data_IF_176180828404
#
_entry.id   IF_176180828404
#
_cell.length_a   1.000
_cell.length_b   1.000
_cell.length_c   1.000
_cell.angle_alpha   90.00
_cell.angle_beta   90.00
_cell.angle_gamma   90.00
#
_symmetry.space_group_name_H-M   'P 1'
#
loop_
_entity.id
_entity.type
_entity.pdbx_description
1 polymer ?
#
# COMPACT_ATOMS: atom_id res chain seq x y z
N UNK A 1 11.93 31.12 -17.42
CA UNK A 1 10.79 30.70 -16.94
C UNK A 1 10.18 31.75 -15.56
N UNK A 2 9.14 32.29 -15.63
CA UNK A 2 9.15 33.11 -14.39
C UNK A 2 9.18 32.12 -13.22
N UNK A 3 9.23 32.63 -11.69
CA UNK A 3 8.98 31.23 -10.82
C UNK A 3 7.59 30.96 -10.67
N UNK A 4 6.26 32.19 -11.04
CA UNK A 4 5.14 32.05 -11.00
C UNK A 4 4.77 30.62 -11.94
N UNK A 5 5.05 30.21 -13.15
CA UNK A 5 5.12 28.86 -13.91
C UNK A 5 5.34 28.11 -13.29
N UNK A 6 6.46 27.57 -12.27
CA UNK A 6 6.45 26.28 -11.55
C UNK A 6 5.83 26.19 -10.38
N UNK A 7 4.85 26.99 -9.95
CA UNK A 7 3.99 27.19 -8.84
C UNK A 7 2.66 25.78 -8.94
N UNK A 8 2.52 26.59 -10.74
CA UNK A 8 1.28 25.61 -11.68
C UNK A 8 1.62 23.95 -11.52
N UNK A 9 0.61 23.29 -11.35
CA UNK A 9 0.54 22.01 -11.39
C UNK A 9 0.19 21.77 -12.86
N UNK A 10 0.18 22.81 -13.98
CA UNK A 10 0.15 21.99 -15.10
C UNK A 10 1.63 22.29 -15.97
N UNK A 11 2.56 22.73 -15.70
CA UNK A 11 3.94 23.08 -16.04
C UNK A 11 4.74 22.32 -14.76
N UNK A 12 4.13 21.13 -13.84
CA UNK A 12 5.06 19.60 -13.09
C UNK A 12 5.80 19.01 -14.34
N UNK A 13 7.14 19.14 -13.54
CA UNK A 13 7.62 17.73 -14.38
C UNK A 13 7.03 16.21 -14.23
N UNK A 14 6.96 16.01 -12.62
CA UNK A 14 6.23 14.65 -12.54
C UNK A 14 4.77 14.97 -12.54
N UNK A 15 3.78 13.88 -12.62
CA UNK A 15 2.39 13.92 -13.00
C UNK A 15 1.70 13.52 -11.34
N UNK A 16 2.44 13.54 -10.08
CA UNK A 16 2.15 13.33 -9.29
C UNK A 16 1.99 14.66 -8.56
N UNK A 17 2.57 15.57 -8.81
CA UNK A 17 2.62 17.23 -8.33
C UNK A 17 2.07 17.77 -9.45
N UNK A 18 1.28 17.34 -10.79
CA UNK A 18 0.37 17.90 -11.93
C UNK A 18 -0.62 17.38 -11.95
N UNK A 19 -0.61 16.26 -12.95
CA UNK A 19 -2.17 15.65 -13.49
C UNK A 19 -2.66 15.27 -11.73
N UNK A 20 -1.97 14.69 -10.82
CA UNK A 20 -2.78 14.30 -9.93
C UNK A 20 -2.76 14.52 -8.81
N UNK A 21 -1.92 15.56 -8.38
CA UNK A 21 -1.57 16.50 -7.13
C UNK A 21 -3.10 16.16 -6.68
N UNK A 22 -4.22 16.50 -7.08
CA UNK A 22 -5.38 16.97 -6.14
C UNK A 22 -5.60 15.35 -5.28
N UNK A 23 -5.12 14.15 -5.68
CA UNK A 23 -4.98 12.74 -5.44
C UNK A 23 -3.78 12.64 -4.50
N UNK A 24 -2.49 12.92 -4.32
CA UNK A 24 -1.42 13.18 -4.09
C UNK A 24 -1.47 14.22 -2.64
N UNK A 25 -2.17 15.33 -3.11
CA UNK A 25 -2.07 16.11 -1.77
C UNK A 25 -2.63 15.47 -0.32
N UNK A 26 -2.83 14.42 -0.02
CA UNK A 26 -2.88 14.20 1.32
C UNK A 26 -1.23 13.26 1.59
N UNK A 27 -0.37 13.48 0.81
CA UNK A 27 0.72 12.76 1.12
C UNK A 27 1.46 13.52 1.26
N UNK A 28 1.21 15.58 1.38
CA UNK A 28 2.28 16.47 1.09
C UNK A 28 2.66 16.30 2.47
N UNK A 29 1.79 16.49 3.33
CA UNK A 29 2.44 16.67 5.14
C UNK A 29 3.34 15.46 5.65
N UNK A 30 3.86 14.51 4.75
CA UNK A 30 4.68 13.30 4.71
C UNK A 30 5.47 13.32 4.42
N UNK A 31 5.69 13.25 2.68
CA UNK A 31 6.49 13.05 1.97
C UNK A 31 6.74 14.13 0.82
N UNK A 32 6.81 15.61 1.48
CA UNK A 32 7.29 16.77 0.95
C UNK A 32 8.77 17.06 1.49
N UNK A 33 9.70 18.57 1.30
CA UNK A 33 10.77 18.69 1.74
C UNK A 33 10.27 19.74 3.24
N UNK A 34 9.24 20.27 3.24
CA UNK A 34 8.84 21.03 4.59
C UNK A 34 8.34 20.10 5.47
N UNK A 35 7.84 18.96 5.11
CA UNK A 35 7.59 17.87 5.69
C UNK A 35 8.65 16.93 6.85
N UNK A 36 9.81 16.95 5.42
CA UNK A 36 11.36 16.08 6.27
C UNK A 36 11.77 17.25 7.38
N UNK A 37 11.76 18.91 6.95
CA UNK A 37 12.12 19.51 7.70
C UNK A 37 11.25 19.73 8.99
N UNK A 38 10.15 19.54 9.24
CA UNK A 38 9.55 19.98 10.48
C UNK A 38 9.49 18.68 11.28
N UNK A 39 9.43 17.24 10.17
CA UNK A 39 9.95 15.80 11.25
C UNK A 39 11.78 16.19 11.82
N UNK A 40 12.44 16.79 11.18
CA UNK A 40 13.85 16.97 11.75
C UNK A 40 13.90 18.24 12.63
N UNK A 41 12.86 19.10 13.20
CA UNK A 41 12.63 19.62 13.94
C UNK A 41 12.06 19.31 15.49
N UNK A 42 10.94 18.20 14.96
CA UNK A 42 10.65 17.40 16.22
C UNK A 42 11.80 16.87 16.58
N UNK A 43 12.46 16.19 15.68
CA UNK A 43 13.54 15.15 16.86
C UNK A 43 14.59 16.05 17.13
N UNK A 44 15.38 16.85 16.89
CA UNK A 44 15.96 18.18 16.99
C UNK A 44 15.60 18.64 18.87
N UNK A 45 14.39 19.43 18.73
CA UNK A 45 13.46 19.32 19.61
C UNK A 45 13.19 18.47 21.03
N UNK A 46 12.51 17.51 20.30
CA UNK A 46 12.38 16.46 21.61
C UNK A 46 13.81 16.12 22.58
N UNK A 47 15.00 15.75 21.63
CA UNK A 47 16.30 15.49 21.42
C UNK A 47 16.65 16.42 23.07
N UNK A 48 16.82 17.94 22.78
CA UNK A 48 17.15 18.70 23.45
C UNK A 48 16.12 18.98 24.54
N UNK A 49 14.93 18.61 24.74
CA UNK A 49 14.28 18.36 25.72
C UNK A 49 14.56 16.85 26.93
N UNK A 50 14.69 15.75 25.89
CA UNK A 50 14.99 14.62 26.63
C UNK A 50 16.84 14.87 27.12
N UNK A 51 17.38 15.63 26.88
CA UNK A 51 18.39 16.08 27.58
C UNK A 51 18.69 17.20 28.80
N UNK A 52 17.72 17.82 28.66
CA UNK A 52 17.09 18.84 30.11
C UNK A 52 16.68 17.65 31.17
N UNK A 53 15.75 16.69 30.66
CA UNK A 53 15.52 15.46 31.82
C UNK A 53 16.62 14.97 32.12
N UNK A 54 18.12 14.54 32.02
CA UNK A 54 19.18 14.09 32.68
C UNK A 54 19.30 15.21 33.74
N UNK A 55 19.80 14.51 34.63
CA UNK A 55 20.19 15.28 36.07
C UNK A 55 22.07 15.43 35.88
N UNK A 56 22.39 15.01 34.93
CA UNK A 56 23.81 14.60 34.54
C UNK A 56 24.10 16.45 33.77
N UNK A 57 23.09 16.70 33.37
CA UNK A 57 23.25 18.46 32.16
C UNK A 57 22.84 18.91 33.38
N UNK A 58 23.75 20.28 32.83
CA UNK A 58 23.01 21.75 33.59
C UNK A 58 21.75 22.62 32.87
N UNK A 59 21.50 21.68 31.57
CA UNK A 59 20.53 21.94 30.96
C UNK A 59 19.13 21.93 31.56
N UNK A 60 18.44 22.78 31.63
CA UNK A 60 17.16 23.45 32.24
C UNK A 60 16.00 24.02 31.55
N UNK A 61 15.43 23.32 31.12
CA UNK A 61 14.18 23.94 30.41
C UNK A 61 12.74 23.94 31.08
N UNK A 62 12.11 24.93 31.31
CA UNK A 62 10.83 25.22 32.14
C UNK A 62 9.49 24.46 31.47
N UNK A 63 8.38 24.26 31.61
CA UNK A 63 7.20 24.01 30.79
C UNK A 63 6.95 24.97 29.80
N UNK A 64 7.27 26.15 29.92
CA UNK A 64 6.62 27.26 29.16
C UNK A 64 7.68 27.47 27.67
N UNK A 65 8.91 26.91 28.16
CA UNK A 65 10.24 26.52 27.28
C UNK A 65 9.58 25.16 26.27
N UNK A 66 9.71 24.12 26.85
CA UNK A 66 8.99 22.73 26.08
C UNK A 66 7.61 23.33 25.38
N UNK A 67 6.53 23.56 25.86
CA UNK A 67 5.68 24.05 25.37
C UNK A 67 6.20 24.96 24.06
N UNK A 68 6.66 26.44 23.86
CA UNK A 68 7.54 27.09 23.07
C UNK A 68 7.95 26.03 21.96
N UNK A 69 9.13 25.25 22.38
CA UNK A 69 9.67 24.71 21.45
C UNK A 69 8.97 23.84 20.85
N UNK A 70 8.15 23.45 21.24
CA UNK A 70 7.23 22.23 20.41
C UNK A 70 6.06 22.67 20.32
N UNK A 71 5.82 23.91 19.77
CA UNK A 71 5.05 24.37 18.99
C UNK A 71 6.07 24.94 17.58
N UNK A 72 7.27 25.04 17.43
CA UNK A 72 7.99 25.25 15.98
C UNK A 72 7.66 23.74 15.67
N UNK A 73 7.19 22.72 15.16
CA UNK A 73 6.70 21.40 14.62
C UNK A 73 5.53 21.39 14.53
N UNK A 74 4.55 21.75 15.80
CA UNK A 74 3.30 21.36 15.96
C UNK A 74 2.04 22.84 15.04
N UNK A 75 3.18 23.92 14.96
CA UNK A 75 2.73 24.85 14.21
C UNK A 75 3.24 24.98 12.63
N UNK A 76 4.15 23.86 12.34
CA UNK A 76 5.58 24.51 11.70
C UNK A 76 4.45 24.85 9.89
N UNK A 77 4.89 25.46 9.01
CA UNK A 77 4.30 26.39 8.08
C UNK A 77 4.85 26.45 6.98
N UNK A 78 4.61 27.20 6.04
CA UNK A 78 5.57 27.38 4.80
C UNK A 78 6.15 28.17 4.85
N UNK A 79 5.96 29.39 5.82
CA UNK A 79 7.14 30.58 6.44
C UNK A 79 8.64 29.96 7.18
N UNK A 80 7.93 28.76 8.10
CA UNK A 80 9.14 27.91 8.40
C UNK A 80 9.93 27.38 7.51
N UNK A 81 9.25 26.39 7.21
CA UNK A 81 10.04 26.23 5.61
C UNK A 81 10.47 26.81 4.78
N UNK A 82 10.59 27.93 4.28
CA UNK A 82 11.13 28.77 3.69
C UNK A 82 12.55 29.37 4.66
N UNK A 83 11.87 29.76 5.61
CA UNK A 83 12.81 30.37 6.51
C UNK A 83 14.09 29.57 6.59
N UNK A 84 13.87 27.80 7.02
CA UNK A 84 14.92 27.32 6.79
C UNK A 84 15.75 27.15 5.58
N UNK A 85 14.90 26.95 4.32
CA UNK A 85 15.50 26.91 2.83
C UNK A 85 16.91 28.40 2.86
N UNK A 86 16.10 29.38 3.30
CA UNK A 86 17.21 31.01 3.07
C UNK A 86 18.23 30.72 4.16
N UNK A 87 18.39 30.05 5.12
CA UNK A 87 19.47 29.48 6.01
C UNK A 87 20.20 28.84 5.66
N UNK A 88 19.78 28.04 4.30
CA UNK A 88 21.13 26.74 3.65
C UNK A 88 21.27 27.59 2.68
N UNK A 89 20.45 28.45 2.00
CA UNK A 89 20.88 28.74 0.58
C UNK A 89 21.70 30.39 0.37
N UNK A 90 20.82 31.33 1.40
CA UNK A 90 21.23 32.72 1.53
C UNK A 90 22.49 32.84 2.75
N UNK A 91 21.70 31.76 3.89
CA UNK A 91 21.81 32.61 5.45
C UNK A 91 20.71 33.97 6.25
N UNK A 92 20.79 33.60 7.10
CA UNK A 92 20.11 34.40 7.60
C UNK A 92 20.56 35.37 9.13
N UNK A 93 20.28 36.60 9.25
CA UNK A 93 20.91 37.31 10.65
C UNK A 93 22.35 37.28 10.32
N UNK A 94 22.90 36.77 11.51
CA UNK A 94 24.28 36.31 11.80
C UNK A 94 25.30 35.03 11.10
N UNK A 95 23.69 34.24 10.40
CA UNK A 95 24.49 32.62 9.88
C UNK A 95 24.88 33.22 8.51
N UNK A 96 25.76 32.85 8.24
CA UNK A 96 25.99 32.25 6.33
C UNK A 96 25.25 31.70 6.26
N UNK A 97 25.29 30.95 4.73
CA UNK A 97 24.69 30.00 4.41
C UNK A 97 25.56 28.93 4.59
N UNK A 98 24.34 28.04 5.00
CA UNK A 98 24.99 26.45 5.44
C UNK A 98 25.42 25.59 4.37
N UNK A 99 24.92 25.57 3.41
CA UNK A 99 24.95 24.59 2.06
C UNK A 99 24.65 22.83 3.18
N UNK A 100 24.25 23.30 4.15
CA UNK A 100 23.77 21.81 4.76
C UNK A 100 22.43 21.68 5.44
N UNK A 101 21.43 21.01 4.88
CA UNK A 101 19.79 21.14 5.54
C UNK A 101 19.53 20.88 7.15
N UNK A 102 20.67 20.08 7.19
CA UNK A 102 20.49 19.60 8.73
C UNK A 102 21.16 20.78 9.71
N UNK A 103 22.11 21.72 9.31
CA UNK A 103 22.74 22.33 10.02
C UNK A 103 21.75 23.99 9.65
N UNK A 104 20.73 23.84 9.06
CA UNK A 104 20.18 24.87 8.44
C UNK A 104 18.75 25.01 9.62
N UNK A 105 18.12 23.50 10.10
CA UNK A 105 17.57 23.07 11.02
C UNK A 105 18.40 23.55 12.50
N UNK A 106 19.19 23.36 12.96
CA UNK A 106 20.24 23.55 14.08
C UNK A 106 19.82 24.98 14.10
N UNK A 107 19.85 25.79 13.28
CA UNK A 107 19.93 27.58 13.23
C UNK A 107 18.35 28.20 14.00
N UNK A 108 17.72 27.49 12.91
CA UNK A 108 16.19 27.48 13.26
C UNK A 108 15.75 27.09 14.22
N UNK A 109 15.97 26.20 15.15
CA UNK A 109 15.85 25.78 16.47
C UNK A 109 16.09 26.89 17.73
N UNK A 110 17.78 27.40 17.46
CA UNK A 110 18.26 28.11 17.88
C UNK A 110 17.58 29.57 17.80
N UNK A 111 16.81 30.28 16.48
CA UNK A 111 16.17 31.18 16.49
C UNK A 111 15.00 30.66 17.22
N UNK A 112 14.35 30.03 17.58
CA UNK A 112 13.06 29.51 18.32
C UNK A 112 13.39 29.12 19.74
N UNK A 113 14.65 29.08 20.49
CA UNK A 113 15.01 28.97 21.63
C UNK A 113 15.09 30.42 22.75
N UNK A 114 14.31 30.03 23.76
CA UNK A 114 14.47 31.53 25.04
C UNK A 114 15.86 32.19 24.64
N UNK A 115 16.40 33.28 24.96
CA UNK A 115 17.40 34.06 24.89
C UNK A 115 18.24 33.02 26.05
N UNK A 116 19.69 32.85 25.64
CA UNK A 116 20.56 32.43 26.43
C UNK A 116 20.24 30.97 27.01
N UNK A 117 19.52 30.03 26.50
CA UNK A 117 18.97 28.60 27.15
C UNK A 117 19.67 27.55 26.05
N UNK A 118 19.63 26.82 26.61
CA UNK A 118 20.02 25.73 25.89
C UNK A 118 21.06 25.88 24.39
N UNK A 119 21.72 26.84 23.68
CA UNK A 119 22.43 26.70 22.90
C UNK A 119 23.24 25.81 22.03
N UNK A 120 23.92 25.59 23.31
CA UNK A 120 25.09 24.62 23.18
C UNK A 120 25.10 23.51 23.22
N UNK A 121 23.97 23.02 23.41
CA UNK A 121 22.85 21.56 23.40
C UNK A 121 22.55 21.51 22.54
N UNK A 122 21.63 22.28 21.18
CA UNK A 122 21.09 21.56 19.97
C UNK A 122 22.28 20.65 19.58
N UNK A 123 21.31 19.61 18.97
CA UNK A 123 22.16 18.49 18.11
C UNK A 123 23.87 18.48 19.07
N UNK A 124 23.61 18.13 20.37
CA UNK A 124 24.56 17.53 21.28
C UNK A 124 25.05 16.26 21.06
N UNK A 125 26.38 15.77 20.51
CA UNK A 125 26.36 15.04 20.31
C UNK A 125 26.31 14.31 19.51
N UNK A 126 25.21 14.79 18.58
CA UNK A 126 24.66 14.15 17.58
C UNK A 126 25.55 14.33 16.26
N UNK A 127 25.22 12.77 15.42
CA UNK A 127 25.08 13.33 13.68
C UNK A 127 24.11 13.52 13.07
N UNK A 128 24.20 13.84 11.71
CA UNK A 128 22.62 14.63 10.87
C UNK A 128 21.72 13.17 10.46
N UNK A 129 22.48 11.88 10.75
CA UNK A 129 21.33 11.02 10.32
C UNK A 129 21.33 10.01 11.87
N UNK A 130 21.02 10.95 12.99
CA UNK A 130 20.70 10.52 14.08
C UNK A 130 18.92 11.39 14.06
N UNK A 131 19.33 12.29 13.56
CA UNK A 131 18.60 12.93 13.09
C UNK A 131 17.67 12.80 11.64
N UNK A 132 18.22 12.49 10.26
CA UNK A 132 17.57 11.77 9.68
C UNK A 132 16.77 10.41 9.16
N UNK A 133 17.70 9.57 10.41
CA UNK A 133 16.84 8.22 10.16
C UNK A 133 15.35 8.26 10.79
N UNK A 134 15.24 9.36 12.16
CA UNK A 134 14.02 8.97 13.16
C UNK A 134 13.14 10.13 11.86
N UNK A 135 13.59 11.02 11.44
CA UNK A 135 12.30 11.91 10.95
C UNK A 135 12.04 11.20 9.63
N UNK A 136 12.61 10.60 8.72
CA UNK A 136 11.99 9.35 7.41
C UNK A 136 10.91 8.37 8.54
N UNK A 137 11.30 7.88 9.45
CA UNK A 137 9.90 6.55 9.75
C UNK A 137 8.94 7.56 10.70
N UNK A 138 8.96 8.67 11.28
CA UNK A 138 7.91 9.92 11.90
C UNK A 138 7.25 10.44 10.82
N UNK A 139 7.64 9.91 9.32
CA UNK A 139 6.64 10.69 8.11
C UNK A 139 6.30 9.25 7.61
N UNK A 140 7.18 8.35 7.44
CA UNK A 140 6.42 7.19 6.70
C UNK A 140 5.58 6.42 7.67
N UNK A 141 5.39 6.58 9.01
CA UNK A 141 4.24 5.35 9.49
C UNK A 141 3.08 6.16 9.52
N UNK A 142 2.95 7.61 9.51
CA UNK A 142 1.76 8.03 9.23
C UNK A 142 1.29 8.09 8.26
N UNK A 143 2.31 8.08 7.00
CA UNK A 143 1.93 8.11 5.68
C UNK A 143 1.16 6.65 5.32
N UNK A 144 1.73 5.88 5.97
CA UNK A 144 0.93 4.27 5.55
C UNK A 144 -0.31 4.75 6.75
N UNK A 145 -0.22 4.67 7.73
CA UNK A 145 -1.37 4.68 8.58
C UNK A 145 -2.51 5.36 8.48
N UNK A 146 -2.79 6.75 8.41
CA UNK A 146 -3.15 7.58 8.17
C UNK A 146 -3.99 7.70 6.48
N UNK A 147 -3.07 7.84 5.26
CA UNK A 147 -3.55 7.34 3.98
C UNK A 147 -3.19 6.67 3.36
N UNK A 148 -2.61 5.19 3.16
CA UNK A 148 -2.43 3.91 2.65
C UNK A 148 -3.02 3.17 3.14
N UNK A 149 -3.26 3.26 3.96
CA UNK A 149 -4.20 1.90 4.48
C UNK A 149 -5.78 2.16 4.72
N UNK A 150 -6.35 3.63 4.96
CA UNK A 150 -7.47 3.64 4.77
C UNK A 150 -8.05 3.57 3.27
N UNK A 151 -7.06 3.93 1.90
CA UNK A 151 -7.44 4.04 0.79
C UNK A 151 -7.55 2.43 0.75
N UNK A 152 -6.66 1.66 1.13
CA UNK A 152 -6.44 -0.14 0.78
C UNK A 152 -7.78 -0.91 1.34
N UNK A 153 -7.47 -0.28 2.96
CA UNK A 153 -9.64 -0.63 3.35
C UNK A 153 -10.46 -0.63 2.59
N UNK A 154 -10.99 0.45 2.26
CA UNK A 154 -11.47 1.56 1.18
C UNK A 154 -12.19 0.16 0.44
N UNK A 155 -11.27 -0.29 -0.48
CA UNK A 155 -11.30 -1.66 -1.83
C UNK A 155 -11.39 -2.92 -0.91
N UNK A 156 -10.76 -2.99 -0.04
CA UNK A 156 -11.09 -4.44 0.45
C UNK A 156 -12.76 -4.34 0.99
N UNK A 157 -13.18 -3.48 1.28
CA UNK A 157 -14.77 -3.62 1.93
C UNK A 157 -15.41 -3.08 1.01
N UNK A 158 -14.86 -2.48 -0.53
CA UNK A 158 -15.80 -2.69 -1.86
C UNK A 158 -16.18 -4.00 -2.27
N UNK A 159 -14.86 -4.62 -2.09
CA UNK A 159 -14.65 -6.27 -2.89
C UNK A 159 -15.62 -6.90 -1.79
N UNK A 160 -15.92 -6.56 0.00
CA UNK A 160 -16.69 -7.81 0.84
C UNK A 160 -17.92 -7.53 0.55
N UNK A 161 -18.62 -6.02 0.05
CA UNK A 161 -19.93 -6.10 -0.23
C UNK A 161 -19.87 -6.27 -1.43
N UNK A 162 -19.01 -6.49 -2.71
CA UNK A 162 -19.96 -6.67 -3.42
C UNK A 162 -19.79 -8.63 -3.96
N UNK A 163 -18.70 -9.18 -3.14
CA UNK A 163 -18.82 -10.96 -2.42
C UNK A 163 -20.34 -10.91 -1.73
N UNK A 164 -20.35 -10.41 -1.21
CA UNK A 164 -21.89 -10.93 -0.73
C UNK A 164 -23.32 -10.28 -0.71
N UNK A 165 -23.21 -9.29 -1.42
CA UNK A 165 -24.26 -9.09 -2.64
C UNK A 165 -24.49 -10.24 -3.97
N UNK A 166 -23.26 -10.52 -4.41
CA UNK A 166 -23.48 -11.22 -5.49
C UNK A 166 -22.65 -12.92 -4.94
N UNK A 167 -22.88 -13.11 -3.55
CA UNK A 167 -22.64 -14.65 -3.46
C UNK A 167 -23.20 -15.94 -3.67
N UNK A 168 -24.26 -15.82 -4.36
CA UNK A 168 -25.27 -16.77 -5.08
C UNK A 168 -25.06 -16.47 -6.65
N UNK A 169 -24.44 -15.50 -7.39
CA UNK A 169 -24.53 -14.98 -8.78
C UNK A 169 -23.60 -16.49 -9.79
N UNK A 170 -24.28 -17.00 -10.34
CA UNK A 170 -23.32 -18.33 -10.70
C UNK A 170 -22.94 -17.71 -12.20
N UNK A 171 -21.34 -18.34 -12.13
CA UNK A 171 -20.40 -17.86 -13.05
C UNK A 171 -19.39 -18.87 -13.77
N UNK A 172 -19.30 -19.30 -14.91
CA UNK A 172 -18.35 -20.46 -15.65
C UNK A 172 -17.12 -19.78 -15.23
N UNK A 173 -16.29 -20.16 -15.15
CA UNK A 173 -14.76 -20.15 -14.58
C UNK A 173 -13.83 -20.56 -15.57
N UNK A 174 -12.42 -19.61 -15.88
CA UNK A 174 -11.56 -20.34 -16.88
C UNK A 174 -10.58 -20.53 -16.12
N UNK A 175 -10.28 -21.71 -16.95
CA UNK A 175 -8.52 -22.30 -16.38
C UNK A 175 -7.98 -22.62 -17.46
N UNK A 176 -6.65 -21.74 -17.71
CA UNK A 176 -6.26 -21.50 -19.36
C UNK A 176 -6.93 -21.00 -20.29
N UNK A 177 -7.45 -19.97 -19.34
CA UNK A 177 -8.48 -19.42 -20.46
C UNK A 177 -9.71 -19.91 -21.19
N UNK A 178 -10.38 -21.32 -20.56
CA UNK A 178 -10.83 -22.10 -20.85
C UNK A 178 -11.88 -22.68 -20.12
N UNK A 179 -13.29 -22.54 -20.65
CA UNK A 179 -14.57 -23.18 -19.78
C UNK A 179 -14.24 -24.02 -18.53
N UNK A 180 -14.80 -23.85 -17.18
CA UNK A 180 -13.98 -24.80 -16.27
C UNK A 180 -15.11 -25.06 -15.19
N UNK A 181 -15.11 -26.31 -14.40
CA UNK A 181 -16.10 -25.72 -13.55
C UNK A 181 -16.58 -24.55 -12.90
N UNK A 182 -17.94 -24.92 -12.87
CA UNK A 182 -18.57 -22.99 -12.71
C UNK A 182 -18.22 -23.01 -10.72
N UNK A 183 -18.15 -21.18 -10.81
CA UNK A 183 -17.54 -20.87 -9.38
C UNK A 183 -19.08 -19.65 -9.21
N UNK A 184 -18.91 -18.75 -8.25
CA UNK A 184 -19.65 -17.85 -7.88
C UNK A 184 -19.27 -16.55 -8.32
N UNK A 185 -19.63 -15.21 -8.62
CA UNK A 185 -18.85 -13.76 -9.04
C UNK A 185 -18.03 -13.64 -7.52
N UNK A 186 -19.26 -13.48 -6.35
CA UNK A 186 -19.36 -12.95 -5.25
C UNK A 186 -17.83 -13.93 -4.74
N UNK A 187 -17.67 -15.08 -4.78
CA UNK A 187 -16.93 -16.24 -4.42
C UNK A 187 -15.64 -15.60 -5.05
N UNK A 188 -15.53 -15.13 -6.24
CA UNK A 188 -14.21 -14.37 -6.81
C UNK A 188 -13.85 -13.33 -6.15
N UNK A 189 -14.70 -12.03 -5.98
CA UNK A 189 -14.55 -10.94 -5.46
C UNK A 189 -14.28 -11.33 -3.50
N UNK A 190 -14.60 -12.31 -3.33
CA UNK A 190 -14.46 -13.03 -2.09
C UNK A 190 -12.65 -12.98 -2.33
N UNK A 191 -12.10 -13.61 -2.72
CA UNK A 191 -10.59 -14.18 -2.79
C UNK A 191 -9.99 -12.92 -2.71
N UNK A 192 -9.91 -12.08 -3.26
CA UNK A 192 -9.25 -10.57 -3.22
C UNK A 192 -9.46 -10.10 -2.29
N UNK A 193 -10.82 -9.60 -1.32
CA UNK A 193 -10.59 -9.00 -0.33
C UNK A 193 -10.08 -9.90 0.58
N UNK A 194 -10.40 -10.98 0.91
CA UNK A 194 -9.08 -11.65 1.73
C UNK A 194 -7.40 -11.94 1.62
N UNK A 195 -7.21 -11.68 -0.07
CA UNK A 195 -6.23 -11.68 -0.04
C UNK A 195 -5.39 -9.66 0.20
N UNK A 196 -6.17 -9.09 0.37
CA UNK A 196 -5.82 -7.84 0.94
C UNK A 196 -6.13 -8.06 2.32
N UNK A 197 -6.64 -8.60 3.02
CA UNK A 197 -7.04 -8.46 4.58
C UNK A 197 -5.66 -9.06 4.67
N UNK A 198 -5.41 -9.95 4.46
CA UNK A 198 -3.71 -10.32 5.05
C UNK A 198 -2.62 -9.51 4.59
N UNK A 199 -2.81 -8.77 3.46
CA UNK A 199 -1.70 -7.68 3.11
C UNK A 199 -1.61 -6.71 3.97
N UNK A 200 -2.75 -6.03 4.40
CA UNK A 200 -3.09 -5.37 5.21
C UNK A 200 -2.40 -5.19 6.43
N UNK A 201 -2.79 -6.69 7.04
CA UNK A 201 -1.38 -6.84 8.31
C UNK A 201 -0.39 -7.44 8.49
N UNK A 202 -0.15 -7.24 7.03
CA UNK A 202 2.12 -7.31 6.78
C UNK A 202 2.22 -5.95 6.89
N UNK A 203 1.38 -5.45 6.05
CA UNK A 203 1.54 -3.43 6.24
C UNK A 203 1.85 -2.98 7.00
N UNK A 204 0.68 -3.56 7.81
CA UNK A 204 0.14 -2.45 9.50
C UNK A 204 1.55 -3.25 10.39
N UNK A 205 2.07 -4.84 10.65
CA UNK A 205 3.05 -5.28 11.39
C UNK A 205 4.29 -4.67 10.75
N UNK A 206 4.79 -4.43 9.56
CA UNK A 206 5.86 -3.75 8.63
C UNK A 206 6.09 -2.50 9.22
N UNK A 207 4.89 -1.70 9.51
CA UNK A 207 4.63 -0.43 9.82
C UNK A 207 4.97 -0.30 11.63
N UNK A 208 4.39 -1.19 12.61
CA UNK A 208 4.41 -0.87 13.64
C UNK A 208 6.16 -1.21 14.02
N UNK A 209 6.47 -2.38 13.07
CA UNK A 209 8.04 -2.80 13.02
C UNK A 209 9.25 -1.35 12.44
N UNK A 210 8.46 -0.43 12.29
CA UNK A 210 9.59 0.31 11.88
C UNK A 210 10.61 1.19 13.27
N UNK A 211 11.86 1.28 12.29
CA UNK A 211 12.79 1.06 13.97
C UNK A 211 13.77 2.82 13.65
N UNK A 212 14.50 2.87 14.76
CA UNK A 212 15.10 4.05 14.74
C UNK A 212 16.39 3.88 15.56
N UNK A 213 17.25 4.68 15.03
CA UNK A 213 18.63 4.62 16.11
C UNK A 213 19.31 6.22 15.95
N UNK A 214 19.70 6.46 17.41
CA UNK A 214 20.69 7.71 17.93
C UNK A 214 21.90 6.73 18.72
N UNK A 215 22.92 7.46 17.47
CA UNK A 215 24.50 6.70 18.23
C UNK A 215 25.35 7.29 18.37
N UNK A 216 25.30 8.74 17.81
CA UNK A 216 26.18 9.89 17.00
C UNK A 216 27.02 8.90 15.55
N UNK A 217 28.14 9.66 15.47
CA UNK A 217 28.91 9.46 13.93
C UNK A 217 29.37 7.95 13.70
N UNK A 218 29.21 7.04 14.14
CA UNK A 218 30.04 5.81 13.68
C UNK A 218 28.85 4.54 14.48
N UNK A 219 27.91 5.08 14.93
CA UNK A 219 26.90 4.06 15.91
C UNK A 219 27.82 3.64 17.38
N UNK A 220 28.19 4.47 17.81
CA UNK A 220 29.49 3.78 19.26
C UNK A 220 29.13 4.81 20.32
N UNK A 221 28.75 5.95 20.31
CA UNK A 221 28.49 7.11 21.59
C UNK A 221 29.47 7.60 21.75
N UNK A 222 30.32 8.22 21.26
CA UNK A 222 31.73 8.38 21.37
C UNK A 222 31.71 9.58 21.71
N UNK A 223 30.89 10.67 21.05
CA UNK A 223 31.24 12.12 21.55
C UNK A 223 30.75 12.33 22.87
N UNK A 224 29.25 11.21 22.92
CA UNK A 224 28.21 11.44 24.07
C UNK A 224 29.02 10.80 25.18
N UNK A 225 29.94 9.81 25.46
CA UNK A 225 30.47 8.93 26.40
C UNK A 225 32.12 9.75 26.63
N UNK A 226 32.62 10.06 25.55
CA UNK A 226 33.61 11.17 26.38
C UNK A 226 32.82 12.63 26.83
N UNK A 227 32.37 13.35 26.71
CA UNK A 227 31.41 14.42 27.44
C UNK A 227 30.85 13.89 28.60
N UNK A 228 30.17 13.08 28.30
CA UNK A 228 29.35 12.50 29.95
C UNK A 228 29.72 11.17 30.25
N UNK A 229 30.87 10.53 30.81
CA UNK A 229 31.09 9.03 30.70
C UNK A 229 30.03 8.37 31.48
N UNK A 230 29.16 9.15 32.81
CA UNK A 230 28.54 8.25 33.50
C UNK A 230 27.00 7.99 33.09
N UNK A 231 26.63 9.23 32.04
CA UNK A 231 25.26 8.52 31.70
C UNK A 231 25.22 7.15 31.07
N UNK A 232 24.43 6.82 30.93
CA UNK A 232 23.95 5.20 30.41
C UNK A 232 23.41 5.95 28.89
N UNK A 233 24.19 6.02 27.98
CA UNK A 233 23.75 6.49 26.66
C UNK A 233 23.00 5.73 25.82
N UNK A 234 22.94 4.69 26.02
CA UNK A 234 22.68 3.25 25.18
C UNK A 234 21.10 3.31 26.43
N UNK A 235 20.48 3.44 27.43
CA UNK A 235 19.37 3.32 27.89
C UNK A 235 18.76 4.53 27.56
N UNK A 236 19.78 5.55 27.41
CA UNK A 236 18.56 6.83 27.13
C UNK A 236 18.75 6.99 25.41
N UNK A 237 18.98 6.38 24.75
CA UNK A 237 18.59 5.90 22.97
C UNK A 237 17.58 5.28 23.01
N UNK A 238 17.42 4.11 24.10
CA UNK A 238 16.49 3.20 23.73
C UNK A 238 15.29 3.66 23.89
N UNK A 239 15.02 4.34 25.45
CA UNK A 239 14.14 5.37 25.35
C UNK A 239 13.39 6.79 24.91
N UNK A 240 14.42 6.96 24.24
CA UNK A 240 14.34 8.48 23.27
C UNK A 240 13.78 7.63 22.01
N UNK A 241 14.17 6.63 21.70
CA UNK A 241 13.71 6.35 20.06
C UNK A 241 12.47 5.97 20.42
N UNK A 242 12.23 5.01 21.83
CA UNK A 242 10.49 4.37 21.67
C UNK A 242 9.45 5.61 22.13
N UNK A 243 10.07 6.75 22.82
CA UNK A 243 9.51 7.65 23.41
C UNK A 243 8.89 8.48 21.59
N UNK A 244 9.33 8.08 20.85
CA UNK A 244 8.74 8.61 19.46
C UNK A 244 8.34 7.44 18.85
N UNK A 245 7.73 6.15 19.32
CA UNK A 245 6.98 5.50 19.05
C UNK A 245 7.46 4.34 17.84
N UNK A 246 9.00 4.28 17.38
CA UNK A 246 9.85 3.46 17.12
C UNK A 246 10.39 2.26 17.98
N UNK A 247 11.19 1.36 17.39
CA UNK A 247 11.76 0.50 17.68
C UNK A 247 13.34 0.84 17.51
N UNK A 248 13.80 0.50 18.78
CA UNK A 248 15.03 0.68 18.79
C UNK A 248 16.34 -0.14 18.44
N UNK A 249 16.98 0.48 17.47
CA UNK A 249 18.07 -0.17 16.54
C UNK A 249 19.60 0.18 17.41
N UNK A 250 20.25 -1.01 18.11
CA UNK A 250 21.08 -0.79 18.94
C UNK A 250 22.46 -1.10 18.27
N UNK A 251 22.92 -1.99 16.83
CA UNK A 251 23.91 -1.91 16.32
C UNK A 251 23.72 -1.23 15.34
N UNK A 252 24.11 -0.02 14.91
CA UNK A 252 24.20 0.38 13.74
C UNK A 252 25.40 1.00 13.34
N UNK A 253 25.60 1.42 12.13
CA UNK A 253 26.95 2.46 11.91
C UNK A 253 26.61 3.68 11.99
N UNK A 254 27.08 4.67 10.46
CA UNK A 254 26.23 6.01 11.00
C UNK A 254 24.97 6.63 10.57
N UNK A 255 24.40 5.25 10.02
CA UNK A 255 23.18 5.09 9.40
C UNK A 255 22.30 4.25 10.32
N UNK A 256 20.82 4.18 10.40
CA UNK A 256 19.98 3.24 10.58
C UNK A 256 19.75 1.92 9.54
N UNK A 257 20.18 0.96 9.57
CA UNK A 257 19.77 -0.18 8.03
C UNK A 257 18.41 -0.27 8.19
N UNK A 258 18.18 0.41 6.42
CA UNK A 258 17.13 0.16 6.25
C UNK A 258 16.31 -1.12 6.11
N UNK A 259 16.33 -1.88 6.97
CA UNK A 259 16.03 -3.25 6.95
C UNK A 259 14.05 -3.17 6.80
N UNK A 260 14.04 -2.04 7.91
CA UNK A 260 12.66 -2.11 8.00
C UNK A 260 11.61 -1.12 7.48
N UNK A 261 12.00 -0.68 6.38
CA UNK A 261 11.45 0.37 5.27
C UNK A 261 11.86 -0.96 4.34
N UNK A 262 12.92 -1.89 3.93
CA UNK A 262 12.67 -2.74 2.79
C UNK A 262 11.66 -4.07 3.27
N UNK A 263 10.93 -4.26 4.21
CA UNK A 263 9.99 -4.85 5.03
C UNK A 263 8.95 -4.95 4.39
N UNK A 264 8.55 -3.08 4.88
CA UNK A 264 7.24 -2.03 4.65
C UNK A 264 7.13 -2.08 3.09
N UNK A 265 8.19 -1.92 2.28
CA UNK A 265 8.52 -1.99 0.82
C UNK A 265 7.81 -3.20 0.31
N UNK A 266 8.41 -4.62 0.96
CA UNK A 266 8.21 -5.61 0.44
C UNK A 266 6.31 -5.96 0.78
N UNK A 267 5.44 -5.38 1.94
CA UNK A 267 4.30 -5.72 2.52
C UNK A 267 3.71 -4.41 1.37
N UNK A 268 4.13 -3.66 1.35
CA UNK A 268 3.03 -2.52 0.21
C UNK A 268 3.19 -3.25 -1.02
N UNK A 269 4.46 -3.63 -1.42
CA UNK A 269 4.36 -3.99 -3.26
C UNK A 269 3.12 -5.88 -2.68
N UNK A 270 3.36 -6.79 -1.72
CA UNK A 270 2.27 -7.66 -1.74
C UNK A 270 0.64 -7.31 -1.88
N UNK A 271 0.94 -6.17 -1.51
CA UNK A 271 -0.66 -5.21 -1.69
C UNK A 271 -1.15 -4.91 -3.01
N UNK A 272 -0.13 -4.33 -3.67
CA UNK A 272 -0.47 -3.87 -5.09
C UNK A 272 -0.58 -5.08 -5.93
N UNK A 273 0.45 -6.25 -5.57
CA UNK A 273 0.41 -7.22 -6.71
C UNK A 273 -1.14 -7.97 -6.45
N UNK A 274 -1.85 -7.94 -5.19
CA UNK A 274 -3.37 -8.08 -5.54
C UNK A 274 -4.02 -7.62 -6.12
N UNK A 275 -4.24 -5.96 -5.93
CA UNK A 275 -4.99 -5.20 -6.74
C UNK A 275 -3.84 -5.32 -8.41
N UNK A 276 -3.26 -5.34 -8.92
CA UNK A 276 -2.72 -6.01 -10.12
C UNK A 276 -3.53 -7.10 -10.95
N UNK A 277 -3.29 -8.18 -9.82
CA UNK A 277 -4.14 -9.13 -10.82
C UNK A 277 -5.92 -8.76 -10.39
N UNK A 278 -6.31 -8.17 -9.87
CA UNK A 278 -7.47 -7.82 -9.77
C UNK A 278 -8.25 -6.96 -10.88
N UNK A 279 -6.94 -5.88 -11.12
CA UNK A 279 -7.33 -5.30 -12.63
C UNK A 279 -7.22 -5.94 -13.56
N UNK A 280 -6.38 -6.76 -13.92
CA UNK A 280 -6.84 -7.42 -15.28
C UNK A 280 -8.03 -8.48 -15.10
N UNK A 281 -8.66 -8.85 -13.92
CA UNK A 281 -9.67 -10.31 -14.13
C UNK A 281 -10.59 -9.30 -13.91
N UNK A 282 -10.76 -8.21 -13.69
CA UNK A 282 -12.21 -6.96 -13.82
C UNK A 282 -11.99 -6.50 -14.87
N UNK A 283 -10.53 -6.17 -15.91
CA UNK A 283 -10.54 -5.87 -16.91
C UNK A 283 -11.41 -6.86 -17.72
N UNK A 284 -10.79 -8.16 -17.86
CA UNK A 284 -11.23 -8.89 -18.80
C UNK A 284 -13.36 -9.70 -18.62
N UNK A 285 -13.58 -9.79 -17.37
CA UNK A 285 -14.76 -9.60 -16.76
C UNK A 285 -15.84 -8.39 -17.81
N UNK A 286 -14.78 -7.40 -17.83
CA UNK A 286 -15.64 -6.51 -18.99
C UNK A 286 -15.84 -6.38 -20.09
N UNK A 287 -14.69 -7.08 -20.79
CA UNK A 287 -14.40 -7.35 -21.91
C UNK A 287 -15.58 -8.66 -22.17
N UNK A 288 -15.68 -9.44 -21.20
CA UNK A 288 -16.46 -10.83 -21.32
C UNK A 288 -18.09 -10.50 -21.54
N UNK A 289 -18.16 -8.71 -21.03
CA UNK A 289 -19.63 -8.65 -20.36
C UNK A 289 -19.87 -9.04 -19.18
N UNK A 290 -19.42 -9.60 -18.58
CA UNK A 290 -19.47 -9.89 -17.54
C UNK A 290 -20.18 -8.91 -15.95
N UNK A 291 -19.50 -7.97 -16.57
CA UNK A 291 -19.26 -6.13 -16.09
C UNK A 291 -20.13 -5.21 -16.88
N UNK A 292 -21.45 -4.84 -16.64
CA UNK A 292 -21.76 -3.84 -17.30
C UNK A 292 -21.03 -2.10 -16.30
N UNK A 293 -20.93 -0.93 -16.70
CA UNK A 293 -20.54 0.20 -16.35
C UNK A 293 -22.18 0.99 -16.38
N UNK A 294 -22.30 1.27 -15.20
CA UNK A 294 -22.88 2.08 -14.70
C UNK A 294 -22.72 3.80 -15.11
N UNK A 295 -23.42 4.08 -16.59
CA UNK A 295 -22.82 5.69 -17.34
C UNK A 295 -23.94 6.71 -16.41
N UNK A 296 -22.36 7.45 -15.87
CA UNK A 296 -22.95 8.62 -14.79
C UNK A 296 -23.26 9.87 -16.84
N UNK A 297 -24.37 10.47 -16.28
CA UNK A 297 -24.90 11.44 -17.01
C UNK A 297 -23.70 12.65 -17.19
N UNK A 298 -22.94 12.56 -18.69
CA UNK A 298 -22.14 13.83 -18.86
C UNK A 298 -20.99 13.10 -19.14
N UNK A 299 -20.52 11.72 -19.04
CA UNK A 299 -19.23 11.45 -18.88
C UNK A 299 -19.02 10.87 -21.01
N UNK A 300 -17.53 11.57 -21.02
CA UNK A 300 -17.75 11.19 -22.85
C UNK A 300 -16.91 9.69 -22.77
N UNK A 301 -17.44 8.75 -23.25
CA UNK A 301 -16.42 7.50 -22.74
C UNK A 301 -15.85 7.21 -23.92
N UNK A 302 -16.03 7.54 -25.20
CA UNK A 302 -15.07 7.42 -26.38
C UNK A 302 -15.37 8.79 -27.35
N UNK A 303 -14.31 9.47 -27.62
CA UNK A 303 -14.58 10.60 -28.41
C UNK A 303 -15.12 10.44 -30.05
N UNK A 304 -15.91 9.21 -30.32
CA UNK A 304 -16.13 8.50 -32.13
C UNK A 304 -17.51 7.24 -31.39
N UNK A 305 -17.31 6.97 -30.49
CA UNK A 305 -18.89 5.97 -29.93
C UNK A 305 -19.14 5.95 -28.68
N UNK A 306 -20.60 6.70 -28.94
CA UNK A 306 -21.29 7.21 -27.94
C UNK A 306 -21.65 6.17 -27.03
N UNK A 307 -21.76 4.70 -27.37
CA UNK A 307 -22.34 3.56 -26.42
C UNK A 307 -21.21 2.39 -25.69
N UNK A 308 -19.86 3.14 -25.98
CA UNK A 308 -18.34 2.40 -25.56
C UNK A 308 -18.29 3.29 -23.93
N UNK A 309 -18.20 2.42 -23.21
CA UNK A 309 -17.56 2.22 -21.80
C UNK A 309 -16.62 1.41 -21.76
N UNK A 310 -15.15 2.25 -21.18
CA UNK A 310 -13.73 1.18 -20.97
C UNK A 310 -13.11 1.35 -19.77
N UNK A 311 -13.05 0.64 -19.18
CA UNK A 311 -12.10 -0.11 -17.33
C UNK A 311 -11.39 0.93 -17.80
N UNK A 312 -11.40 2.23 -17.75
CA UNK A 312 -9.86 3.32 -17.66
C UNK A 312 -9.82 3.58 -16.34
N UNK A 313 -10.38 3.44 -15.36
CA UNK A 313 -9.86 3.26 -14.03
C UNK A 313 -8.80 1.92 -13.53
N UNK A 314 -9.74 0.71 -14.02
CA UNK A 314 -8.47 -0.36 -13.58
C UNK A 314 -7.13 0.00 -14.33
N UNK A 315 -7.28 0.42 -15.61
CA UNK A 315 -6.23 0.38 -16.79
C UNK A 315 -5.53 1.32 -15.69
N UNK A 316 -5.73 2.60 -15.36
CA UNK A 316 -5.04 3.63 -14.39
C UNK A 316 -4.62 3.06 -13.52
N UNK A 317 -5.32 2.12 -12.38
CA UNK A 317 -4.79 1.36 -11.40
C UNK A 317 -3.23 0.34 -11.58
N UNK A 318 -3.80 -0.35 -12.41
CA UNK A 318 -2.76 -0.95 -13.24
C UNK A 318 -1.48 -0.70 -13.47
N UNK A 319 -1.19 0.48 -14.13
CA UNK A 319 -0.21 1.29 -14.70
C UNK A 319 0.47 2.11 -12.90
N UNK A 320 -0.48 2.77 -12.54
CA UNK A 320 0.47 3.62 -11.57
C UNK A 320 0.85 2.13 -10.20
N UNK A 321 0.32 1.19 -10.10
CA UNK A 321 0.45 0.07 -9.24
C UNK A 321 2.12 -0.59 -9.91
N UNK A 322 2.18 -0.74 -10.71
CA UNK A 322 3.14 -1.15 -11.73
C UNK A 322 4.74 -0.28 -11.56
N UNK A 323 4.17 0.98 -11.59
CA UNK A 323 5.09 1.91 -11.40
C UNK A 323 5.39 2.31 -10.04
N UNK A 324 4.56 2.05 -8.85
CA UNK A 324 4.90 1.73 -7.72
C UNK A 324 6.03 0.77 -6.99
N UNK A 325 5.36 -0.36 -7.64
CA UNK A 325 6.10 -2.03 -7.41
C UNK A 325 7.90 -1.68 -8.11
N UNK A 326 7.76 -1.13 -9.18
CA UNK A 326 9.14 -0.66 -9.59
C UNK A 326 10.36 0.24 -8.67
N UNK A 327 9.57 1.86 -8.32
CA UNK A 327 10.08 2.37 -7.30
C UNK A 327 10.28 1.74 -5.99
N UNK A 328 9.32 0.72 -5.35
CA UNK A 328 9.31 0.16 -4.15
C UNK A 328 10.33 -1.34 -4.12
N UNK A 329 10.65 -1.92 -4.71
CA UNK A 329 11.62 -2.44 -5.16
C UNK A 329 13.37 -2.17 -5.76
N UNK A 330 13.05 -1.28 -6.24
CA UNK A 330 14.68 -0.16 -6.19
C UNK A 330 14.77 0.06 -4.60
N UNK A 331 14.04 1.20 -4.17
CA UNK A 331 14.36 1.66 -2.73
C UNK A 331 14.37 0.42 -1.86
N UNK A 332 14.15 -0.76 -1.90
CA UNK A 332 14.40 -1.98 -0.78
C UNK A 332 15.49 -2.38 -1.29
N UNK A 333 15.88 -2.67 -2.23
CA UNK A 333 17.19 -3.14 -2.76
C UNK A 333 18.42 -2.27 -2.90
N UNK A 334 18.32 -0.90 -2.31
CA UNK A 334 18.84 -0.01 -2.56
C UNK A 334 19.54 0.24 -1.59
N UNK A 335 18.24 1.06 -0.26
CA UNK A 335 18.87 1.58 0.74
C UNK A 335 19.31 0.44 1.85
N UNK A 336 18.96 -0.32 1.66
CA UNK A 336 20.05 -1.72 2.43
C UNK A 336 21.38 -1.52 2.29
N UNK A 337 22.13 -1.35 1.33
CA UNK A 337 23.14 -1.46 0.84
C UNK A 337 24.10 0.08 1.41
N UNK A 338 25.55 -0.03 1.73
CA UNK A 338 26.07 1.28 1.87
C UNK A 338 27.72 1.06 2.09
N UNK A 339 28.41 1.55 1.22
CA UNK A 339 30.15 1.60 1.43
C UNK A 339 30.48 1.55 2.80
N UNK A 340 30.79 0.49 3.65
CA UNK A 340 31.67 0.84 4.32
C UNK A 340 30.76 1.76 6.42
N UNK A 341 31.32 2.27 6.87
CA UNK A 341 30.14 3.04 8.13
C UNK A 341 28.92 3.89 7.51
N UNK A 342 29.28 3.98 5.70
CA UNK A 342 28.12 4.80 5.19
C UNK A 342 28.99 5.56 3.78
N UNK A 343 27.91 5.55 2.79
CA UNK A 343 28.04 6.57 1.55
C UNK A 343 26.79 7.10 1.71
N UNK A 344 26.51 8.39 1.14
CA UNK A 344 25.80 9.12 1.15
C UNK A 344 24.83 8.99 -0.05
N UNK A 345 24.92 8.48 -0.86
CA UNK A 345 24.22 7.74 -1.89
C UNK A 345 22.64 7.34 -1.03
N UNK A 346 22.02 7.09 -0.62
CA UNK A 346 20.66 6.77 0.17
C UNK A 346 20.20 8.18 0.21
N UNK A 347 20.50 9.50 0.84
CA UNK A 347 20.33 10.21 1.05
C UNK A 347 19.13 11.16 -0.06
N UNK A 348 19.76 11.13 -1.13
CA UNK A 348 18.79 11.47 -2.51
C UNK A 348 17.44 10.34 -2.71
N UNK A 349 17.88 8.80 -2.63
CA UNK A 349 17.11 8.01 -2.95
C UNK A 349 15.76 7.83 -1.59
N UNK A 350 16.37 8.25 -0.52
CA UNK A 350 14.88 8.29 0.60
C UNK A 350 13.99 9.13 0.16
N UNK A 351 14.16 10.64 -0.55
CA UNK A 351 13.78 11.26 -1.06
C UNK A 351 12.65 11.17 -1.96
N UNK A 352 12.44 9.62 -2.69
CA UNK A 352 11.89 9.42 -3.76
C UNK A 352 10.59 8.20 -3.12
N UNK A 353 10.67 8.11 -1.36
CA UNK A 353 9.50 7.24 -0.83
C UNK A 353 8.15 8.08 -1.48
N UNK A 354 8.27 9.05 -0.68
CA UNK A 354 7.12 9.70 -1.05
C UNK A 354 6.34 9.53 -2.88
N UNK A 355 7.49 9.48 -3.38
CA UNK A 355 6.74 9.63 -5.05
C UNK A 355 6.35 8.01 -5.37
N UNK A 356 6.81 7.06 -4.81
CA UNK A 356 6.38 5.62 -4.92
C UNK A 356 5.00 5.63 -3.77
N UNK A 357 4.76 5.52 -2.73
CA UNK A 357 3.71 5.89 -1.94
C UNK A 357 2.12 6.72 -2.75
N UNK A 358 2.75 7.78 -3.83
CA UNK A 358 1.84 8.50 -4.35
C UNK A 358 1.49 7.37 -5.33
N UNK A 359 1.84 7.07 -5.96
CA UNK A 359 1.62 5.59 -6.73
C UNK A 359 0.71 4.89 -6.37
N UNK A 360 1.05 4.43 -4.97
CA UNK A 360 -0.09 3.19 -4.20
C UNK A 360 -1.22 3.95 -4.29
N UNK A 361 -1.38 5.11 -3.94
CA UNK A 361 -2.08 6.04 -3.28
C UNK A 361 -3.12 6.41 -4.72
N UNK A 362 -2.64 6.90 -5.52
CA UNK A 362 -3.41 6.72 -7.14
C UNK A 362 -3.72 5.45 -7.62
N UNK A 363 -3.30 4.13 -7.71
CA UNK A 363 -3.70 3.21 -7.47
C UNK A 363 -5.02 2.36 -7.12
N UNK A 364 -4.83 2.66 -5.95
CA UNK A 364 -5.97 2.09 -4.79
C UNK A 364 -7.51 2.78 -5.01
N UNK A 365 -6.90 4.33 -5.10
CA UNK A 365 -8.31 5.26 -4.98
C UNK A 365 -9.10 5.24 -6.49
N UNK A 366 -8.16 4.56 -7.44
CA UNK A 366 -8.69 4.22 -8.90
C UNK A 366 -8.92 2.88 -9.11
N UNK A 367 -8.64 1.99 -8.66
CA UNK A 367 -9.36 0.20 -8.34
C UNK A 367 -10.70 1.04 -8.04
N UNK A 368 -10.28 1.45 -6.62
CA UNK A 368 -12.08 1.63 -5.64
C UNK A 368 -13.30 2.52 -6.92
N UNK A 369 -12.29 3.84 -7.94
CA UNK A 369 -13.35 3.91 -8.58
C UNK A 369 -14.04 3.32 -9.74
N UNK A 370 -13.41 2.09 -10.35
CA UNK A 370 -13.68 1.43 -11.20
C UNK A 370 -14.56 0.17 -10.40
N UNK A 371 -14.04 -0.09 -9.00
CA UNK A 371 -14.99 -0.86 -8.31
C UNK A 371 -16.52 -0.19 -8.10
N UNK A 372 -16.83 1.36 -7.86
CA UNK A 372 -18.29 1.52 -7.64
C UNK A 372 -18.74 1.87 -8.82
N UNK A 373 -18.25 1.49 -10.18
CA UNK A 373 -18.88 2.07 -11.23
C UNK A 373 -19.25 0.65 -12.13
N UNK A 374 -18.64 -0.72 -11.78
CA UNK A 374 -18.95 -1.77 -12.54
C UNK A 374 -20.49 -2.34 -11.79
N UNK A 375 -21.25 -3.07 -12.78
CA UNK A 375 -22.47 -4.17 -11.94
C UNK A 375 -22.39 -5.46 -12.99
N UNK A 376 -22.42 -6.55 -11.95
CA UNK A 376 -22.74 -7.82 -12.24
C UNK A 376 -23.62 -7.56 -13.36
N UNK A 377 -23.24 -8.65 -14.84
CA UNK A 377 -24.26 -8.63 -15.66
C UNK A 377 -24.66 -10.72 -15.68
N UNK A 378 -25.74 -11.05 -14.41
CA UNK A 378 -25.88 -12.34 -14.04
C UNK A 378 -26.37 -13.31 -15.51
N UNK A 379 -27.28 -12.24 -16.66
CA UNK A 379 -27.79 -12.93 -17.88
C UNK A 379 -26.94 -13.40 -18.59
N UNK A 380 -25.63 -12.41 -18.89
CA UNK A 380 -24.77 -12.84 -19.15
C UNK A 380 -24.23 -13.76 -19.23
N UNK A 381 -23.31 -13.84 -17.60
CA UNK A 381 -23.02 -15.71 -17.05
C UNK A 381 -23.79 -16.26 -16.91
N UNK A 382 -24.93 -16.49 -16.80
CA UNK A 382 -25.47 -17.54 -16.93
C UNK A 382 -25.80 -18.18 -18.16
N UNK A 383 -26.46 -17.37 -19.24
CA UNK A 383 -25.73 -17.52 -20.73
C UNK A 383 -24.96 -18.19 -20.92
N UNK A 384 -23.73 -17.88 -20.97
CA UNK A 384 -22.05 -18.23 -21.34
C UNK A 384 -22.17 -19.66 -20.41
N UNK A 385 -22.80 -19.89 -19.22
CA UNK A 385 -22.96 -21.16 -18.19
C UNK A 385 -23.92 -22.26 -19.43
N UNK A 386 -25.20 -21.17 -19.71
CA UNK A 386 -25.64 -22.78 -21.02
C UNK A 386 -25.21 -22.73 -21.75
N UNK A 387 -24.40 -22.05 -22.45
CA UNK A 387 -23.51 -22.13 -23.70
C UNK A 387 -22.51 -23.85 -23.43
N UNK A 388 -22.11 -23.75 -22.33
CA UNK A 388 -20.97 -24.49 -21.90
C UNK A 388 -21.30 -26.00 -20.90
N UNK A 389 -22.18 -26.69 -21.50
CA UNK A 389 -22.98 -27.67 -20.67
C UNK A 389 -21.84 -28.58 -20.10
N UNK A 390 -21.08 -28.73 -21.12
CA UNK A 390 -19.70 -29.85 -20.47
C UNK A 390 -18.97 -30.03 -19.33
N UNK A 391 -18.97 -28.58 -18.44
CA UNK A 391 -18.68 -28.28 -17.27
C UNK A 391 -19.00 -29.30 -16.22
N UNK A 392 -20.58 -30.03 -16.59
CA UNK A 392 -20.62 -30.69 -15.63
C UNK A 392 -20.05 -32.17 -15.67
N UNK A 393 -19.25 -32.63 -16.71
CA UNK A 393 -19.02 -33.73 -17.06
C UNK A 393 -18.01 -34.05 -15.91
N UNK A 394 -17.29 -33.51 -15.15
CA UNK A 394 -16.72 -34.12 -14.13
C UNK A 394 -17.57 -34.24 -12.57
N UNK A 395 -18.59 -33.55 -12.96
CA UNK A 395 -19.71 -34.01 -11.66
C UNK A 395 -20.05 -35.26 -11.79
N UNK A 396 -20.45 -35.82 -13.21
CA UNK A 396 -21.00 -36.60 -13.79
C UNK A 396 -19.96 -37.89 -13.82
N UNK A 397 -19.04 -37.86 -13.84
CA UNK A 397 -17.93 -39.07 -13.47
C UNK A 397 -17.83 -39.12 -11.78
N UNK A 398 -17.57 -38.06 -11.13
CA UNK A 398 -17.50 -38.38 -10.03
C UNK A 398 -18.24 -38.89 -9.22
N UNK A 399 -20.04 -38.61 -9.60
CA UNK A 399 -21.22 -39.37 -9.26
C UNK A 399 -20.73 -40.98 -9.61
N UNK A 400 -20.42 -41.23 -10.75
CA UNK A 400 -20.72 -42.51 -11.22
C UNK A 400 -19.22 -43.38 -10.56
N UNK A 401 -18.24 -42.71 -10.20
CA UNK A 401 -16.65 -42.96 -9.47
C UNK A 401 -17.50 -43.91 -8.35
N UNK A 402 -18.32 -42.81 -8.23
CA UNK A 402 -18.72 -43.42 -6.55
C UNK A 402 -19.62 -44.77 -6.17
N UNK A 403 -20.58 -44.91 -7.52
CA UNK A 403 -21.63 -46.12 -7.76
C UNK A 403 -21.00 -47.10 -8.50
N UNK A 404 -19.18 -47.37 -8.56
CA UNK A 404 -18.16 -48.50 -9.01
C UNK A 404 -17.87 -48.36 -10.45
N UNK A 405 -19.03 -47.40 -10.52
CA UNK A 405 -18.66 -47.25 -12.79
C UNK A 405 -16.98 -47.07 -13.09
N UNK A 406 -16.22 -48.10 -13.61
CA UNK A 406 -14.93 -47.99 -13.53
C UNK A 406 -14.13 -47.24 -15.00
N UNK A 407 -15.64 -47.16 -15.97
CA UNK A 407 -15.26 -46.38 -16.94
C UNK A 407 -15.76 -45.06 -17.31
N UNK A 408 -16.39 -44.33 -16.16
CA UNK A 408 -17.26 -42.82 -15.89
C UNK A 408 -16.46 -41.84 -17.04
N UNK A 409 -15.15 -41.91 -17.07
CA UNK A 409 -14.29 -40.84 -17.46
C UNK A 409 -13.87 -40.87 -18.91
N UNK A 410 -14.40 -42.19 -19.84
CA UNK A 410 -13.79 -42.84 -21.29
C UNK A 410 -15.66 -42.46 -21.67
N UNK A 411 -16.85 -42.54 -20.74
CA UNK A 411 -18.17 -42.29 -21.09
C UNK A 411 -18.59 -40.79 -21.06
N UNK A 412 -17.91 -40.21 -20.15
CA UNK A 412 -18.11 -38.67 -20.60
C UNK A 412 -17.48 -38.03 -21.43
N UNK A 413 -16.12 -38.71 -21.57
CA UNK A 413 -15.17 -38.16 -22.57
C UNK A 413 -16.11 -38.60 -24.29
N UNK A 414 -16.88 -39.60 -24.26
CA UNK A 414 -17.11 -39.55 -25.23
C UNK A 414 -17.90 -39.09 -25.54
N UNK A 415 -19.06 -38.19 -24.73
CA UNK A 415 -20.25 -37.50 -25.15
C UNK A 415 -19.44 -36.21 -25.71
N UNK A 416 -18.13 -36.11 -25.21
CA UNK A 416 -17.66 -34.41 -25.15
C UNK A 416 -16.91 -34.44 -26.49
N UNK A 417 -16.17 -35.04 -26.61
CA UNK A 417 -15.07 -35.49 -28.06
C UNK A 417 -15.40 -34.95 -29.05
N UNK A 418 -15.16 -33.53 -29.68
CA UNK A 418 -15.13 -33.13 -31.05
C UNK A 418 -16.48 -33.27 -31.50
N UNK A 419 -17.30 -32.74 -30.61
CA UNK A 419 -18.69 -32.27 -30.59
C UNK A 419 -19.27 -31.20 -29.92
N UNK A 420 -20.06 -30.14 -30.29
CA UNK A 420 -20.77 -29.51 -28.97
C UNK A 420 -22.10 -30.52 -28.37
N UNK A 421 -21.90 -30.52 -27.22
CA UNK A 421 -22.75 -31.62 -26.50
C UNK A 421 -23.67 -30.09 -25.62
N UNK A 422 -24.97 -30.77 -25.53
CA UNK A 422 -26.28 -30.02 -25.18
C UNK A 422 -26.54 -30.67 -23.94
N UNK A 423 -26.85 -29.68 -23.29
CA UNK A 423 -27.79 -30.41 -21.87
C UNK A 423 -28.54 -31.57 -21.79
N UNK A 424 -29.42 -31.95 -22.85
CA UNK A 424 -30.38 -32.29 -23.00
C UNK A 424 -29.82 -34.28 -23.83
N UNK A 425 -28.33 -33.95 -23.80
CA UNK A 425 -27.64 -35.06 -24.40
C UNK A 425 -27.00 -35.75 -23.31
N UNK A 426 -26.71 -35.00 -22.54
CA UNK A 426 -26.35 -35.81 -20.86
C UNK A 426 -27.60 -35.81 -19.86
N UNK A 427 -28.90 -35.32 -20.03
CA UNK A 427 -30.01 -36.08 -19.46
C UNK A 427 -30.40 -37.01 -20.37
N UNK A 428 -30.00 -37.64 -21.64
CA UNK A 428 -30.03 -38.96 -22.21
C UNK A 428 -29.20 -39.78 -21.59
N UNK A 429 -27.90 -39.49 -21.39
CA UNK A 429 -27.01 -40.34 -20.71
C UNK A 429 -27.21 -40.55 -19.61
N UNK A 430 -28.35 -39.85 -18.93
CA UNK A 430 -28.26 -40.37 -17.35
C UNK A 430 -29.35 -41.18 -17.28
N UNK A 431 -30.62 -41.13 -17.96
CA UNK A 431 -31.53 -42.13 -17.99
C UNK A 431 -31.06 -43.15 -18.02
N UNK A 432 -30.03 -43.66 -19.11
CA UNK A 432 -29.85 -44.74 -19.45
C UNK A 432 -28.61 -45.39 -18.42
N UNK A 433 -27.83 -45.16 -17.66
CA UNK A 433 -27.18 -45.49 -16.18
C UNK A 433 -27.87 -46.24 -15.49
N UNK A 434 -27.12 -46.98 -15.26
CA UNK A 434 -27.57 -48.17 -14.39
C UNK A 434 -27.00 -47.80 -12.60
N UNK A 435 -27.91 -47.01 -12.63
CA UNK A 435 -27.65 -46.32 -10.94
C UNK A 435 -29.13 -46.42 -10.26
N UNK A 436 -28.88 -46.46 -8.58
CA UNK A 436 -29.95 -46.04 -8.63
C UNK A 436 -31.12 -44.90 -8.47
N UNK A 437 -32.37 -44.96 -7.78
CA UNK A 437 -33.24 -43.48 -8.60
C UNK A 437 -33.04 -42.43 -7.96
N UNK A 438 -32.44 -42.44 -6.69
CA UNK A 438 -31.44 -41.14 -6.04
C UNK A 438 -30.75 -40.48 -6.09
N UNK A 439 -29.82 -41.60 -7.43
CA UNK A 439 -28.28 -40.89 -7.99
C UNK A 439 -28.95 -40.23 -9.34
N UNK A 440 -29.71 -40.98 -9.88
CA UNK A 440 -30.35 -40.91 -10.91
C UNK A 440 -30.86 -38.93 -11.09
N UNK A 441 -31.74 -39.55 -10.31
CA UNK A 441 -32.56 -37.79 -9.67
C UNK A 441 -31.54 -36.87 -9.44
N UNK A 442 -30.69 -37.51 -8.67
CA UNK A 442 -29.22 -36.06 -8.24
C UNK A 442 -28.63 -35.75 -9.62
N UNK A 443 -28.53 -36.30 -10.68
CA UNK A 443 -27.89 -36.42 -11.48
C UNK A 443 -28.81 -35.12 -13.18
N UNK A 444 -30.07 -35.55 -12.75
CA UNK A 444 -30.78 -35.10 -13.71
C UNK A 444 -31.03 -33.90 -13.49
N UNK A 445 -30.94 -33.51 -11.82
CA UNK A 445 -31.15 -31.88 -11.68
C UNK A 445 -29.93 -30.99 -11.43
N UNK A 446 -28.80 -31.40 -12.53
CA UNK A 446 -27.58 -30.86 -12.24
C UNK A 446 -28.24 -30.02 -13.04
N UNK A 447 -27.29 -29.07 -13.78
CA UNK A 447 -27.32 -28.08 -14.61
C UNK A 447 -25.81 -27.17 -14.18
N UNK A 448 -25.38 -26.56 -15.35
CA UNK A 448 -24.03 -25.73 -15.08
C UNK A 448 -24.42 -24.90 -13.93
N UNK A 449 -25.04 -23.72 -14.01
CA UNK A 449 -25.63 -22.71 -13.01
C UNK A 449 -26.06 -23.20 -11.58
N UNK A 450 -25.67 -24.81 -11.70
CA UNK A 450 -26.40 -24.97 -10.36
C UNK A 450 -25.05 -25.47 -9.89
N UNK A 451 -23.99 -25.98 -10.00
CA UNK A 451 -22.99 -26.81 -10.34
C UNK A 451 -21.76 -25.99 -9.83
N UNK A 452 -22.00 -24.69 -8.59
CA UNK A 452 -21.43 -24.01 -8.26
C UNK A 452 -20.83 -24.63 -6.63
N UNK A 453 -20.92 -25.76 -6.45
CA UNK A 453 -20.65 -26.53 -4.84
C UNK A 453 -20.86 -25.72 -3.79
N UNK A 454 -19.85 -25.12 -2.89
CA UNK A 454 -19.90 -24.25 -1.70
C UNK A 454 -19.71 -23.13 -2.03
N UNK A 455 -19.22 -22.75 -2.90
CA UNK A 455 -19.14 -21.24 -3.67
C UNK A 455 -19.72 -20.22 -2.70
N UNK A 456 -20.94 -20.10 -2.36
CA UNK A 456 -22.08 -19.33 -2.02
C UNK A 456 -21.53 -19.26 -0.32
N UNK A 457 -21.02 -20.46 0.21
CA UNK A 457 -20.46 -20.61 1.40
C UNK A 457 -19.68 -20.10 1.86
N UNK A 458 -18.27 -20.25 1.45
CA UNK A 458 -17.06 -19.43 1.31
C UNK A 458 -16.90 -18.19 1.30
N UNK A 459 -18.23 -17.71 1.13
CA UNK A 459 -17.89 -16.14 1.09
C UNK A 459 -18.25 -15.38 2.94
N UNK A 460 -19.02 -16.28 3.54
CA UNK A 460 -18.31 -16.48 4.70
C UNK A 460 -18.09 -16.34 5.37
N UNK A 461 -16.59 -17.30 5.13
CA UNK A 461 -15.57 -17.20 5.45
C UNK A 461 -14.71 -15.43 5.50
N UNK A 462 -15.34 -14.69 4.81
CA UNK A 462 -14.52 -13.25 4.71
C UNK A 462 -14.66 -13.01 6.76
N UNK A 463 -15.60 -13.70 7.18
CA UNK A 463 -15.61 -13.05 9.00
C UNK A 463 -14.76 -13.60 9.57
N UNK A 464 -14.05 -14.76 9.32
CA UNK A 464 -13.50 -15.18 10.16
C UNK A 464 -11.78 -15.26 10.08
#
# INVERSE_FOLDING_TARGET
MDDDQRSDPLYAVSPLDGRYAGRTAPLAPYASEAALMRARVRVEVEYLIALADLEATPLSIDEGGRAALRESYREFDAEDARLIKRIETEGYGEYSATNHDVKAIEYFVRERLPDGVGEQWIHFGLTSEDVNNLAHRLLVGPAIEEVLVPALREVRDSLVDLARENRDVPMLARTHGQPATPTTFGKEMAVYAARIGRSLGRIEGATDGLSGKLAGASGTYAAHTVAYPDVDWRGFSEEFVEGLGLEHTSLTTQVNPCDDLAELFDALRGANNVLLDLDRDMWLYVSDRYLGQRAVEGETGSSTMPHKVNPIDFENSEGNLSKANSDLTFLADYVTTSRLQRDLSDSTVKRNIGAALSHCLIGYGKCETGLSKVTPNEAVMREELEENPEVIGEAVQTVLRREGHTDAYERVKELTRGRRTSLDDFKALFRELDVDERTREQLLALTPASYTGTADELVEDLGR
#
